data_IF_840519077715
#
_entry.id   IF_840519077715
#
_cell.length_a   1.000
_cell.length_b   1.000
_cell.length_c   1.000
_cell.angle_alpha   90.00
_cell.angle_beta   90.00
_cell.angle_gamma   90.00
#
_symmetry.space_group_name_H-M   'P 1'
#
loop_
_entity.id
_entity.type
_entity.pdbx_description
1 polymer ?
#
# COMPACT_ATOMS: atom_id res chain seq x y z
N UNK A 1 74.85 -45.93 38.40
CA UNK A 1 73.27 -45.60 38.08
C UNK A 1 73.56 -44.00 37.41
N UNK A 2 74.37 -43.35 38.16
CA UNK A 2 74.58 -41.73 37.59
C UNK A 2 74.66 -41.60 36.20
N UNK A 3 75.19 -42.42 35.27
CA UNK A 3 75.30 -42.02 33.83
C UNK A 3 73.83 -42.10 33.44
N UNK A 4 73.08 -43.20 33.70
CA UNK A 4 71.35 -42.87 33.00
C UNK A 4 70.75 -41.79 33.55
N UNK A 5 70.89 -40.93 34.99
CA UNK A 5 70.23 -40.28 35.48
C UNK A 5 70.89 -38.92 34.37
N UNK A 6 72.23 -38.63 34.17
CA UNK A 6 72.65 -37.61 33.43
C UNK A 6 71.91 -38.01 31.87
N UNK A 7 71.91 -38.68 31.42
CA UNK A 7 71.20 -39.56 29.71
C UNK A 7 69.81 -38.86 30.30
N UNK A 8 68.77 -39.24 30.95
CA UNK A 8 67.65 -38.68 31.07
C UNK A 8 67.39 -37.47 31.00
N UNK A 9 68.30 -36.73 31.50
CA UNK A 9 68.38 -35.37 31.98
C UNK A 9 68.61 -34.79 30.69
N UNK A 10 69.38 -35.14 30.05
CA UNK A 10 69.90 -34.35 28.79
C UNK A 10 68.55 -34.43 27.70
N UNK A 11 67.64 -35.71 27.84
CA UNK A 11 66.97 -36.43 26.87
C UNK A 11 65.58 -35.42 27.11
N UNK A 12 65.40 -35.06 28.52
CA UNK A 12 64.60 -34.23 28.61
C UNK A 12 64.68 -32.76 28.45
N UNK A 13 66.25 -32.22 28.47
CA UNK A 13 66.16 -30.84 27.92
C UNK A 13 66.27 -31.23 26.62
N UNK A 14 66.88 -31.84 25.56
CA UNK A 14 66.39 -31.56 24.09
C UNK A 14 64.74 -31.89 24.02
N UNK A 15 64.20 -32.50 24.81
CA UNK A 15 62.72 -32.64 24.45
C UNK A 15 61.66 -31.28 24.80
N UNK A 16 62.74 -30.30 25.87
CA UNK A 16 61.96 -29.26 26.35
C UNK A 16 62.55 -28.79 25.21
N UNK A 17 63.56 -28.53 24.38
CA UNK A 17 63.88 -27.61 23.53
C UNK A 17 63.11 -28.61 22.29
N UNK A 18 63.19 -29.02 22.26
CA UNK A 18 62.05 -29.82 20.76
C UNK A 18 60.46 -29.44 20.77
N UNK A 19 60.40 -28.86 21.82
CA UNK A 19 58.60 -28.38 22.17
C UNK A 19 58.80 -26.82 22.07
N UNK A 20 59.70 -26.42 22.83
CA UNK A 20 59.68 -24.90 22.68
C UNK A 20 60.14 -24.39 20.87
N UNK A 21 61.04 -25.41 20.17
CA UNK A 21 60.97 -25.17 18.85
C UNK A 21 59.73 -25.30 17.97
N UNK A 22 59.20 -26.17 17.76
CA UNK A 22 57.97 -26.37 17.75
C UNK A 22 57.05 -25.03 17.69
N UNK A 23 56.41 -24.90 19.42
CA UNK A 23 55.98 -24.18 19.85
C UNK A 23 56.24 -22.21 18.90
N UNK A 24 57.45 -22.25 19.13
CA UNK A 24 58.25 -21.10 18.51
C UNK A 24 57.68 -21.46 16.82
N UNK A 25 57.70 -22.32 16.40
CA UNK A 25 56.85 -22.54 14.63
C UNK A 25 55.26 -22.13 14.55
N UNK A 26 55.02 -22.63 15.53
CA UNK A 26 53.95 -22.09 15.54
C UNK A 26 53.34 -21.54 15.66
N UNK A 27 54.09 -20.62 16.52
CA UNK A 27 53.95 -18.98 16.61
C UNK A 27 54.35 -17.98 15.72
N UNK A 28 55.35 -18.70 14.75
CA UNK A 28 55.87 -17.78 13.26
C UNK A 28 54.93 -17.66 12.28
N UNK A 29 54.68 -19.52 11.82
CA UNK A 29 52.99 -19.38 10.91
C UNK A 29 52.30 -18.88 11.62
N UNK A 30 51.77 -18.37 12.70
CA UNK A 30 50.80 -17.85 13.14
C UNK A 30 50.62 -16.23 12.70
N UNK A 31 51.67 -15.81 13.12
CA UNK A 31 52.33 -14.27 13.02
C UNK A 31 52.42 -14.14 11.34
N UNK A 32 52.68 -14.98 10.39
CA UNK A 32 52.72 -14.69 8.89
C UNK A 32 51.34 -15.03 8.35
N UNK A 33 50.48 -15.83 8.90
CA UNK A 33 49.31 -15.55 8.55
C UNK A 33 48.14 -14.76 8.61
N UNK A 34 48.87 -14.13 9.50
CA UNK A 34 47.64 -13.01 9.50
C UNK A 34 48.91 -11.52 9.88
N UNK A 35 49.41 -11.07 8.84
CA UNK A 35 50.04 -9.81 8.88
C UNK A 35 48.99 -8.82 9.06
N UNK A 36 49.65 -7.48 10.24
CA UNK A 36 48.83 -6.71 10.61
C UNK A 36 47.85 -5.77 9.74
N UNK A 37 48.15 -5.93 8.21
CA UNK A 37 46.99 -5.34 7.35
C UNK A 37 46.42 -6.39 6.66
N UNK A 38 45.72 -7.79 7.48
CA UNK A 38 44.94 -8.83 6.93
C UNK A 38 44.01 -8.24 8.19
N UNK A 39 44.10 -7.69 9.26
CA UNK A 39 42.94 -7.33 10.13
C UNK A 39 41.76 -6.80 9.39
N UNK A 40 41.76 -5.32 8.61
CA UNK A 40 41.00 -5.06 8.41
C UNK A 40 39.91 -5.90 6.85
N UNK A 41 40.74 -7.04 6.31
CA UNK A 41 40.55 -7.80 5.29
C UNK A 41 39.68 -8.85 5.89
N UNK A 42 39.70 -8.95 7.42
CA UNK A 42 39.12 -9.84 8.64
C UNK A 42 37.81 -9.12 8.57
N UNK A 43 37.82 -7.68 8.95
CA UNK A 43 36.65 -7.11 9.58
C UNK A 43 35.66 -7.08 8.08
N UNK A 44 36.39 -6.91 6.86
CA UNK A 44 35.82 -6.39 5.55
C UNK A 44 34.53 -8.09 5.50
N UNK A 45 35.26 -9.15 5.96
CA UNK A 45 34.80 -10.45 5.88
C UNK A 45 33.74 -10.35 6.81
N UNK A 46 33.81 -10.32 8.42
CA UNK A 46 32.46 -10.13 9.06
C UNK A 46 31.52 -9.03 8.52
N UNK A 47 31.80 -7.94 8.27
CA UNK A 47 30.96 -6.88 8.31
C UNK A 47 30.10 -7.53 6.84
N UNK A 48 30.58 -7.94 5.46
CA UNK A 48 29.82 -8.43 4.97
C UNK A 48 28.75 -10.22 5.06
N UNK A 49 29.86 -10.88 6.12
CA UNK A 49 28.71 -12.23 6.77
C UNK A 49 27.64 -11.54 7.17
N UNK A 50 27.67 -10.36 8.38
CA UNK A 50 26.66 -9.64 9.21
C UNK A 50 25.60 -9.01 8.27
N UNK A 51 25.92 -8.85 6.74
CA UNK A 51 24.97 -8.30 5.95
C UNK A 51 24.58 -9.05 5.29
N UNK A 52 25.29 -10.39 5.02
CA UNK A 52 24.61 -11.72 4.21
C UNK A 52 23.49 -12.16 5.79
N UNK A 53 23.55 -12.18 6.43
CA UNK A 53 22.72 -12.82 8.02
C UNK A 53 21.32 -11.92 7.76
N UNK A 54 21.66 -10.45 7.80
CA UNK A 54 20.66 -9.45 7.96
C UNK A 54 19.80 -10.36 6.49
N UNK A 55 20.46 -10.10 5.45
CA UNK A 55 19.57 -10.56 4.49
C UNK A 55 18.77 -11.74 4.10
N UNK A 56 19.70 -12.80 4.93
CA UNK A 56 19.02 -13.95 4.90
C UNK A 56 17.80 -13.57 6.09
N UNK A 57 17.87 -13.19 7.02
CA UNK A 57 16.82 -12.71 8.09
C UNK A 57 15.72 -12.08 7.54
N UNK A 58 15.08 -11.39 6.26
CA UNK A 58 14.85 -10.80 6.03
C UNK A 58 13.87 -11.55 4.66
N UNK A 59 14.98 -12.36 4.31
CA UNK A 59 13.97 -12.86 2.77
C UNK A 59 13.07 -14.01 3.69
N UNK A 60 13.45 -14.56 4.95
CA UNK A 60 13.17 -15.53 5.54
C UNK A 60 11.61 -15.34 6.42
N UNK A 61 11.76 -13.59 6.58
CA UNK A 61 10.48 -12.80 6.89
C UNK A 61 9.49 -12.62 6.42
N UNK A 62 9.91 -11.66 4.98
CA UNK A 62 8.97 -12.20 3.70
C UNK A 62 8.56 -13.20 3.25
N UNK A 63 9.34 -14.44 3.37
CA UNK A 63 8.62 -15.88 3.07
C UNK A 63 7.65 -16.33 4.04
N UNK A 64 7.86 -15.98 5.17
CA UNK A 64 6.09 -16.43 6.41
C UNK A 64 5.73 -15.73 5.68
N UNK A 65 5.51 -14.17 5.82
CA UNK A 65 4.37 -12.96 5.62
C UNK A 65 3.56 -13.47 3.97
N UNK A 66 4.49 -13.92 3.21
CA UNK A 66 3.59 -14.32 1.86
C UNK A 66 3.17 -15.66 2.00
N UNK A 67 3.97 -17.04 3.03
CA UNK A 67 2.95 -17.88 3.42
C UNK A 67 1.72 -17.81 4.57
N UNK A 68 1.61 -16.52 4.95
CA UNK A 68 0.52 -16.34 5.29
C UNK A 68 -0.82 -15.79 4.76
N UNK A 69 0.00 -15.13 3.84
CA UNK A 69 -1.09 -14.42 2.66
C UNK A 69 -1.56 -15.28 1.84
N UNK A 70 -1.04 -16.20 1.54
CA UNK A 70 -2.15 -17.17 0.30
C UNK A 70 -2.57 -17.83 0.97
N UNK A 71 -3.27 -18.22 1.82
CA UNK A 71 -4.50 -18.74 2.32
C UNK A 71 -5.67 -17.24 2.01
N UNK A 72 -4.84 -16.63 3.01
CA UNK A 72 -5.91 -15.20 2.85
C UNK A 72 -6.51 -15.06 0.96
N UNK A 73 -5.53 -15.37 -0.05
CA UNK A 73 -5.82 -14.33 -1.36
C UNK A 73 -6.85 -16.19 -1.83
N UNK A 74 -6.54 -17.32 -1.08
CA UNK A 74 -7.36 -18.52 -1.46
C UNK A 74 -9.05 -18.66 -0.94
N UNK A 75 -8.89 -17.89 0.48
CA UNK A 75 -10.47 -17.21 0.82
C UNK A 75 -11.42 -17.01 -0.05
N UNK A 76 -10.43 -15.58 -0.51
CA UNK A 76 -11.07 -14.29 -1.66
C UNK A 76 -11.33 -14.88 -2.58
N UNK A 77 -10.42 -15.71 -3.38
CA UNK A 77 -10.60 -16.55 -4.78
C UNK A 77 -12.17 -17.18 -4.54
N UNK A 78 -12.19 -17.85 -3.47
CA UNK A 78 -13.13 -19.31 -3.31
C UNK A 78 -14.35 -18.24 -2.72
N UNK A 79 -14.64 -17.25 -2.35
CA UNK A 79 -15.61 -16.46 -2.05
C UNK A 79 -15.96 -15.83 -3.59
N UNK A 80 -15.39 -15.25 -4.08
CA UNK A 80 -15.30 -14.23 -5.65
C UNK A 80 -16.29 -15.29 -6.72
N UNK A 81 -15.60 -16.39 -6.63
CA UNK A 81 -16.37 -17.45 -7.44
C UNK A 81 -17.60 -18.37 -6.88
N UNK A 82 -17.84 -18.19 -5.87
CA UNK A 82 -19.32 -18.14 -5.47
C UNK A 82 -20.13 -17.58 -5.81
N UNK A 83 -19.90 -16.19 -5.56
CA UNK A 83 -20.21 -14.77 -6.00
C UNK A 83 -20.54 -14.85 -7.14
N UNK A 84 -19.52 -14.98 -8.34
CA UNK A 84 -19.45 -15.48 -9.44
C UNK A 84 -20.68 -16.40 -9.98
N UNK A 85 -20.55 -17.61 -9.72
CA UNK A 85 -21.75 -18.61 -9.70
C UNK A 85 -23.20 -18.07 -9.45
N UNK A 86 -23.69 -17.49 -8.29
CA UNK A 86 -24.30 -16.91 -7.65
C UNK A 86 -24.72 -15.97 -9.26
N UNK A 87 -24.54 -14.91 -9.64
CA UNK A 87 -24.46 -13.68 -10.49
C UNK A 87 -25.31 -14.65 -11.58
N UNK A 88 -24.28 -15.54 -12.30
CA UNK A 88 -24.21 -16.53 -13.05
C UNK A 88 -25.65 -17.02 -13.12
N UNK A 89 -26.27 -17.68 -12.30
CA UNK A 89 -27.81 -18.05 -12.09
C UNK A 89 -28.36 -17.29 -11.99
N UNK A 90 -28.49 -15.87 -11.27
CA UNK A 90 -29.19 -14.82 -11.83
C UNK A 90 -29.12 -14.15 -13.15
N UNK A 91 -28.20 -14.24 -13.77
CA UNK A 91 -28.18 -13.99 -15.24
C UNK A 91 -29.07 -14.54 -16.44
N UNK A 92 -29.34 -15.46 -16.41
CA UNK A 92 -30.10 -16.89 -16.49
C UNK A 92 -31.73 -16.19 -16.07
N UNK A 93 -32.31 -15.59 -15.36
CA UNK A 93 -33.65 -15.52 -15.14
C UNK A 93 -33.53 -13.71 -15.51
N UNK A 94 -32.54 -12.69 -15.50
CA UNK A 94 -32.97 -11.61 -15.72
C UNK A 94 -33.96 -10.86 -16.24
N UNK A 95 -34.78 -10.51 -16.35
CA UNK A 95 -35.88 -10.37 -17.20
C UNK A 95 -35.29 -9.27 -18.29
N UNK A 96 -35.67 -9.35 -19.94
CA UNK A 96 -35.86 -8.89 -20.92
C UNK A 96 -36.37 -7.49 -21.16
N UNK A 97 -37.08 -6.87 -19.83
CA UNK A 97 -37.58 -5.12 -19.69
C UNK A 97 -36.25 -4.41 -18.86
N UNK A 98 -35.08 -5.11 -18.21
CA UNK A 98 -34.21 -4.09 -17.86
C UNK A 98 -33.26 -3.19 -19.18
N UNK A 99 -33.23 -1.53 -18.81
CA UNK A 99 -33.01 -0.74 -19.28
C UNK A 99 -31.68 -1.25 -20.07
N UNK A 100 -30.60 -1.39 -20.61
CA UNK A 100 -29.25 -2.52 -20.44
C UNK A 100 -28.59 -0.72 -20.69
N UNK A 101 -28.14 -0.42 -19.59
CA UNK A 101 -27.40 0.76 -18.93
C UNK A 101 -25.81 0.03 -19.60
N UNK A 102 -25.51 0.52 -20.53
CA UNK A 102 -24.34 0.87 -21.11
C UNK A 102 -23.23 0.11 -20.14
N UNK A 103 -22.69 -1.05 -20.04
CA UNK A 103 -21.17 -1.59 -19.27
C UNK A 103 -20.35 -1.34 -20.68
N UNK A 104 -20.02 0.28 -20.56
CA UNK A 104 -18.61 0.45 -21.07
C UNK A 104 -17.46 0.46 -20.09
N UNK A 105 -17.00 -0.95 -19.98
CA UNK A 105 -15.99 -1.41 -19.09
C UNK A 105 -14.57 -1.42 -20.22
N UNK A 106 -14.16 -0.65 -20.41
CA UNK A 106 -13.07 -0.25 -21.14
C UNK A 106 -11.89 -1.17 -20.97
N UNK A 107 -12.03 -2.20 -21.46
CA UNK A 107 -10.78 -3.22 -21.60
C UNK A 107 -10.44 -3.54 -22.86
N UNK A 108 -9.27 -2.40 -23.16
CA UNK A 108 -8.20 -2.70 -23.78
C UNK A 108 -7.35 -1.30 -23.74
N UNK A 109 -5.77 -1.95 -22.68
CA UNK A 109 -4.72 -0.83 -23.59
C UNK A 109 -3.95 -2.12 -24.30
N UNK A 110 -3.51 -1.54 -24.92
CA UNK A 110 -2.15 -2.10 -25.39
C UNK A 110 -2.42 -2.57 -27.27
N UNK A 111 -2.76 -1.50 -28.64
CA UNK A 111 -2.16 -1.55 -29.65
C UNK A 111 -2.29 -0.08 -30.25
N UNK A 112 -1.42 0.16 -31.23
CA UNK A 112 -1.78 0.37 -32.46
C UNK A 112 -2.69 1.91 -33.15
N UNK A 113 -1.70 2.85 -33.54
CA UNK A 113 -1.76 4.02 -34.32
C UNK A 113 -2.23 3.97 -36.00
N UNK A 114 -3.13 5.16 -36.01
CA UNK A 114 -3.28 5.77 -37.12
C UNK A 114 -5.18 5.69 -37.67
N UNK A 115 -5.30 6.98 -38.26
CA UNK A 115 -6.43 7.42 -38.22
C UNK A 115 -7.62 7.90 -39.74
N UNK A 116 -8.78 8.56 -39.42
CA UNK A 116 -9.49 9.29 -40.44
C UNK A 116 -9.98 8.25 -41.93
N UNK A 117 -11.20 8.12 -41.67
CA UNK A 117 -12.00 8.47 -42.68
C UNK A 117 -13.56 8.63 -42.89
N UNK A 118 -14.65 9.66 -42.67
CA UNK A 118 -15.62 10.13 -43.22
C UNK A 118 -16.46 9.34 -43.77
N UNK A 119 -18.01 9.36 -42.92
CA UNK A 119 -19.38 10.31 -44.09
C UNK A 119 -19.93 10.22 -43.01
N UNK A 120 -20.45 11.28 -42.27
CA UNK A 120 -21.88 12.47 -43.33
C UNK A 120 -22.76 11.38 -43.70
N UNK A 121 -23.78 11.46 -42.86
CA UNK A 121 -25.34 11.44 -43.32
C UNK A 121 -26.56 11.44 -42.35
N UNK A 122 -27.68 12.03 -41.90
CA UNK A 122 -27.34 13.11 -41.92
C UNK A 122 -29.14 13.56 -41.23
N UNK A 123 -29.26 14.40 -40.45
CA UNK A 123 -30.52 15.19 -40.14
C UNK A 123 -31.75 14.15 -39.24
N UNK A 124 -32.41 14.48 -38.26
CA UNK A 124 -33.14 15.73 -37.74
C UNK A 124 -32.86 16.12 -36.14
N UNK A 125 -32.72 17.28 -35.52
CA UNK A 125 -33.50 18.21 -34.32
C UNK A 125 -34.77 18.77 -34.52
N UNK A 126 -35.18 18.56 -33.72
CA UNK A 126 -35.80 20.40 -33.47
C UNK A 126 -35.46 20.83 -32.21
N UNK A 127 -34.82 21.72 -31.94
CA UNK A 127 -34.60 22.41 -31.46
C UNK A 127 -35.46 23.84 -30.53
N UNK A 128 -35.09 23.75 -29.01
CA UNK A 128 -36.17 25.28 -28.88
C UNK A 128 -36.06 25.02 -27.02
N UNK A 129 -35.58 26.28 -25.82
CA UNK A 129 -35.36 27.29 -26.17
C UNK A 129 -33.97 27.75 -25.22
N UNK A 130 -33.49 28.71 -25.52
CA UNK A 130 -32.29 29.38 -24.82
C UNK A 130 -32.83 30.51 -23.78
N UNK A 131 -32.41 30.87 -22.59
CA UNK A 131 -32.49 32.21 -22.35
C UNK A 131 -31.74 32.88 -21.40
N UNK A 132 -30.85 33.23 -21.67
CA UNK A 132 -29.44 33.66 -20.90
C UNK A 132 -30.11 34.78 -19.96
N UNK A 133 -29.37 34.68 -18.33
CA UNK A 133 -29.15 35.56 -17.52
C UNK A 133 -27.49 35.44 -17.58
N UNK A 134 -26.64 36.98 -17.85
CA UNK A 134 -25.16 37.23 -17.78
C UNK A 134 -24.99 38.77 -16.82
N UNK A 135 -24.15 39.00 -16.41
CA UNK A 135 -23.42 40.06 -15.53
C UNK A 135 -22.94 39.69 -14.22
N UNK A 136 -21.39 38.65 -14.38
CA UNK A 136 -20.21 39.33 -14.40
C UNK A 136 -19.48 40.64 -13.22
N UNK A 137 -18.30 40.61 -12.95
CA UNK A 137 -17.29 39.57 -12.32
C UNK A 137 -16.94 40.28 -11.42
N UNK A 138 -15.74 39.25 -10.82
CA UNK A 138 -14.38 39.78 -9.88
C UNK A 138 -13.91 38.30 -9.25
N UNK A 139 -12.30 38.55 -9.51
CA UNK A 139 -11.44 37.44 -9.85
C UNK A 139 -11.26 35.64 -9.30
N UNK A 140 -10.17 35.54 -10.17
CA UNK A 140 -9.83 34.58 -9.88
C UNK A 140 -8.88 33.68 -8.61
N UNK A 141 -8.53 32.75 -8.26
CA UNK A 141 -7.52 31.98 -8.92
C UNK A 141 -7.91 30.42 -8.76
N UNK A 142 -7.46 29.70 -9.79
CA UNK A 142 -6.64 28.19 -10.18
C UNK A 142 -7.14 27.41 -9.96
N UNK A 143 -8.53 26.79 -10.73
CA UNK A 143 -8.65 25.14 -9.82
C UNK A 143 -7.60 24.21 -10.39
N UNK A 144 -6.88 23.59 -9.35
CA UNK A 144 -5.88 21.94 -9.61
C UNK A 144 -6.74 20.93 -8.81
N UNK A 145 -6.87 20.43 -10.22
CA UNK A 145 -7.72 19.54 -9.91
C UNK A 145 -7.76 18.54 -8.78
N UNK A 146 -8.37 18.98 -7.87
CA UNK A 146 -8.89 18.19 -6.38
C UNK A 146 -10.65 18.14 -6.37
N UNK A 147 -10.48 16.47 -6.18
CA UNK A 147 -11.57 15.98 -5.98
C UNK A 147 -12.73 16.77 -5.47
N UNK A 148 -14.21 17.06 -5.86
CA UNK A 148 -14.81 18.19 -5.98
C UNK A 148 -15.57 18.00 -4.56
N UNK A 149 -16.40 18.52 -4.07
CA UNK A 149 -17.23 18.74 -2.86
C UNK A 149 -17.89 17.94 -2.65
N UNK A 150 -18.47 17.11 -1.50
CA UNK A 150 -19.05 16.07 -1.13
C UNK A 150 -20.49 15.93 -1.81
N UNK A 151 -21.14 15.13 -3.04
CA UNK A 151 -22.14 15.20 -3.68
C UNK A 151 -23.23 14.84 -2.94
N UNK A 152 -23.71 16.37 -2.87
CA UNK A 152 -24.94 16.57 -2.23
C UNK A 152 -26.32 16.59 -3.14
N UNK A 153 -27.29 15.73 -2.27
CA UNK A 153 -28.58 15.49 -3.10
C UNK A 153 -29.47 16.07 -2.22
N UNK A 154 -30.45 16.63 -2.18
CA UNK A 154 -31.56 17.00 -1.35
C UNK A 154 -32.56 16.55 -1.44
N UNK A 155 -33.64 15.93 -0.48
CA UNK A 155 -35.00 15.35 -0.97
C UNK A 155 -35.82 16.38 -1.00
N UNK A 156 -36.61 15.78 -2.26
CA UNK A 156 -37.90 16.67 -2.73
C UNK A 156 -38.97 16.57 -1.73
N UNK A 157 -39.86 17.42 -1.66
CA UNK A 157 -40.96 17.03 -1.36
C UNK A 157 -42.02 15.83 -1.59
N UNK A 158 -41.72 15.95 -3.14
CA UNK A 158 -42.83 14.38 -3.48
C UNK A 158 -41.77 13.29 -2.81
N UNK A 159 -40.56 13.30 -2.58
CA UNK A 159 -39.70 12.15 -2.09
C UNK A 159 -40.14 11.63 -0.86
N UNK A 160 -39.93 12.97 -0.12
CA UNK A 160 -40.31 12.78 1.27
C UNK A 160 -41.84 12.18 1.36
N UNK A 161 -42.84 12.75 0.94
CA UNK A 161 -44.06 12.39 0.89
C UNK A 161 -44.96 11.00 -0.23
N UNK A 162 -43.64 10.74 -0.88
CA UNK A 162 -43.73 9.00 -0.99
C UNK A 162 -43.30 7.85 -0.08
N UNK A 163 -42.74 9.01 1.53
CA UNK A 163 -42.32 7.64 2.22
C UNK A 163 -43.90 7.20 3.00
N UNK A 164 -44.24 6.05 3.56
CA UNK A 164 -45.26 6.12 4.51
C UNK A 164 -45.18 6.45 5.74
N UNK A 165 -46.73 6.85 5.80
CA UNK A 165 -47.08 8.02 7.15
C UNK A 165 -46.02 7.27 8.59
N UNK A 166 -45.76 6.17 8.63
CA UNK A 166 -44.79 5.77 10.14
C UNK A 166 -43.35 6.28 9.87
N UNK A 167 -42.84 5.99 8.87
CA UNK A 167 -41.74 6.23 9.05
C UNK A 167 -41.13 8.18 8.39
N UNK A 168 -42.24 8.79 8.14
CA UNK A 168 -42.37 10.39 8.54
C UNK A 168 -42.74 10.54 9.85
N UNK A 169 -43.03 10.24 10.51
CA UNK A 169 -43.44 10.65 12.08
C UNK A 169 -43.71 12.10 11.62
N UNK A 170 -42.35 12.99 12.58
CA UNK A 170 -42.42 14.53 12.37
C UNK A 170 -41.41 15.32 11.93
N UNK A 171 -40.66 14.51 11.10
CA UNK A 171 -40.06 15.00 9.79
C UNK A 171 -40.16 15.86 8.66
N UNK A 172 -39.98 17.10 8.83
CA UNK A 172 -40.54 18.42 7.72
C UNK A 172 -39.01 18.31 6.98
N UNK A 173 -39.13 18.59 5.31
CA UNK A 173 -38.39 18.53 4.57
C UNK A 173 -37.06 19.32 5.09
N UNK A 174 -37.18 20.31 5.16
CA UNK A 174 -36.26 21.35 6.42
C UNK A 174 -35.19 20.56 7.04
N UNK A 175 -35.95 19.98 8.04
CA UNK A 175 -34.88 19.02 8.95
C UNK A 175 -34.02 17.82 8.34
N UNK A 176 -34.65 17.82 7.37
CA UNK A 176 -33.74 16.23 6.65
C UNK A 176 -32.98 16.87 5.64
N UNK A 177 -33.01 17.72 5.33
CA UNK A 177 -32.06 19.02 4.11
C UNK A 177 -30.97 19.58 5.07
N UNK A 178 -31.62 19.63 6.32
CA UNK A 178 -30.15 20.62 6.86
C UNK A 178 -29.22 19.44 8.05
N UNK A 179 -30.10 17.88 7.94
CA UNK A 179 -29.18 17.06 8.29
C UNK A 179 -28.01 16.17 7.60
N UNK A 180 -28.92 16.65 5.79
CA UNK A 180 -27.96 16.17 4.68
C UNK A 180 -26.67 17.14 5.08
N UNK A 181 -26.82 18.65 4.85
CA UNK A 181 -25.76 19.61 5.18
C UNK A 181 -24.49 19.47 5.77
N UNK A 182 -25.15 18.91 7.54
CA UNK A 182 -24.56 18.52 8.65
C UNK A 182 -23.69 17.59 8.43
N UNK A 183 -24.35 16.34 7.95
CA UNK A 183 -23.59 15.44 7.54
C UNK A 183 -22.35 15.31 5.87
N UNK A 184 -22.65 16.50 4.94
CA UNK A 184 -21.97 16.75 4.21
C UNK A 184 -20.66 17.39 4.62
N UNK A 185 -20.83 18.59 5.31
CA UNK A 185 -19.76 19.30 6.21
C UNK A 185 -18.98 18.52 6.92
N UNK A 186 -19.29 17.52 7.69
CA UNK A 186 -18.71 16.23 8.17
C UNK A 186 -17.72 15.57 7.41
N UNK A 187 -18.22 14.79 6.24
CA UNK A 187 -17.79 14.20 4.90
C UNK A 187 -16.91 15.16 4.68
N UNK A 188 -16.30 16.54 4.71
CA UNK A 188 -15.66 17.39 3.84
C UNK A 188 -14.39 17.52 4.84
N UNK A 189 -14.62 17.43 6.39
CA UNK A 189 -13.89 17.80 7.63
C UNK A 189 -12.79 16.60 7.33
N UNK A 190 -13.69 14.94 7.29
CA UNK A 190 -13.39 13.67 7.17
C UNK A 190 -12.12 13.84 6.17
N UNK A 191 -12.42 13.79 4.45
CA UNK A 191 -11.97 13.82 3.59
C UNK A 191 -10.53 15.25 3.92
N UNK A 192 -11.06 16.50 4.13
CA UNK A 192 -9.25 17.40 4.48
C UNK A 192 -8.86 16.32 5.13
N UNK A 193 -9.01 16.15 6.59
CA UNK A 193 -8.10 15.33 7.68
C UNK A 193 -7.08 13.60 6.76
N UNK A 194 -8.24 12.98 5.46
CA UNK A 194 -7.59 11.80 4.76
C UNK A 194 -6.44 12.64 3.89
N UNK A 195 -7.05 13.77 3.02
CA UNK A 195 -6.19 14.12 2.19
C UNK A 195 -4.75 15.21 2.99
N UNK A 196 -4.96 15.72 3.58
CA UNK A 196 -3.71 16.21 4.98
C UNK A 196 -2.27 15.16 5.16
N UNK A 197 -1.19 15.59 4.43
CA UNK A 197 0.13 14.76 4.62
C UNK A 197 -0.01 14.77 6.41
N UNK A 198 0.34 13.66 6.55
CA UNK A 198 0.82 12.88 8.02
C UNK A 198 1.73 13.73 9.15
N UNK A 199 2.17 14.88 8.23
CA UNK A 199 3.21 15.49 9.37
C UNK A 199 2.02 16.96 10.10
N UNK A 200 1.08 17.17 9.55
CA UNK A 200 0.24 18.28 9.82
C UNK A 200 -1.06 17.74 11.23
N UNK A 201 -1.15 16.36 10.70
CA UNK A 201 -2.28 15.77 11.94
C UNK A 201 -1.79 15.30 13.06
N UNK A 202 -0.37 15.70 13.76
CA UNK A 202 0.42 15.44 15.07
C UNK A 202 -0.21 16.60 15.93
N UNK A 203 -0.54 17.67 14.94
CA UNK A 203 -0.35 19.65 15.55
C UNK A 203 -2.11 19.73 15.59
N UNK A 204 -3.13 19.37 15.26
CA UNK A 204 -4.22 19.53 15.50
C UNK A 204 -4.70 18.57 16.37
N UNK A 205 -4.69 17.47 16.57
CA UNK A 205 -5.40 16.69 17.56
C UNK A 205 -4.61 17.11 19.05
N UNK A 206 -3.10 17.62 19.33
CA UNK A 206 -3.00 18.32 20.52
C UNK A 206 -3.32 19.08 20.71
N UNK A 207 -3.66 20.31 20.19
CA UNK A 207 -4.36 21.38 20.10
C UNK A 207 -6.00 21.03 20.65
N UNK A 208 -6.41 20.34 20.34
CA UNK A 208 -8.10 20.09 20.47
C UNK A 208 -8.26 19.57 21.77
N UNK A 209 -7.47 18.69 22.48
CA UNK A 209 -7.60 18.33 23.50
C UNK A 209 -6.82 19.08 24.85
N UNK A 210 -6.55 20.56 24.51
CA UNK A 210 -6.26 21.35 25.18
C UNK A 210 -7.06 22.69 25.79
N UNK A 211 -8.31 22.64 24.80
CA UNK A 211 -9.16 23.68 24.55
C UNK A 211 -10.47 23.02 25.17
#
# INVERSE_FOLDING_TARGET
MYLKQAGSSLDSLMSSFNTRIAELQELVIARNMYPASSVTDLSAIDAALKGMELQVQAIKDRLREETEAIPKAKKLIAASLRQQKKLQSMSVYVPSHLPEKMTTLNLDGDRGFVPEASRQQQRQQPNLGSSKVQEEPAALPKEKKGRGSPPLWYITSGELDSLASYMRGRLTLEKVNAAINDMATYAEANAQLVAAPKKKVYVQAVLSAYL
#
